data_IF_277507182566
#
_entry.id   IF_277507182566
#
_cell.length_a   1.000
_cell.length_b   1.000
_cell.length_c   1.000
_cell.angle_alpha   90.00
_cell.angle_beta   90.00
_cell.angle_gamma   90.00
#
_symmetry.space_group_name_H-M   'P 1'
#
loop_
_entity.id
_entity.type
_entity.pdbx_description
1 polymer ?
#
# COMPACT_ATOMS: atom_id res chain seq x y z
N UNK A 1 -11.06 15.98 -3.83
CA UNK A 1 -10.42 14.84 -3.88
C UNK A 1 -9.86 15.10 -5.34
N UNK A 2 -10.05 16.09 -6.50
CA UNK A 2 -9.35 16.65 -7.68
C UNK A 2 -7.61 16.54 -7.10
N UNK A 3 -7.27 16.95 -6.04
CA UNK A 3 -5.77 16.48 -5.74
C UNK A 3 -5.56 14.97 -5.28
N UNK A 4 -6.27 14.58 -5.32
CA UNK A 4 -5.45 12.88 -4.66
C UNK A 4 -5.56 12.22 -5.82
N UNK A 5 -6.82 12.61 -6.38
CA UNK A 5 -6.72 11.67 -7.90
C UNK A 5 -5.84 11.72 -8.76
N UNK A 6 -5.46 13.62 -9.23
CA UNK A 6 -4.19 13.99 -9.90
C UNK A 6 -3.39 13.59 -9.24
N UNK A 7 -2.59 13.54 -7.95
CA UNK A 7 -1.37 13.17 -7.93
C UNK A 7 -1.63 11.77 -7.70
N UNK A 8 -2.00 10.59 -7.97
CA UNK A 8 -1.56 9.40 -7.90
C UNK A 8 -1.86 9.51 -10.08
N UNK A 9 -2.89 9.97 -10.28
CA UNK A 9 -2.25 10.25 -12.26
C UNK A 9 -0.62 10.82 -12.26
N UNK A 10 -0.40 11.61 -11.30
CA UNK A 10 1.14 11.95 -11.34
C UNK A 10 2.38 10.85 -11.56
N UNK A 11 2.14 10.45 -10.43
CA UNK A 11 2.67 9.25 -9.86
C UNK A 11 2.64 8.21 -10.86
N UNK A 12 1.42 7.83 -11.42
CA UNK A 12 1.09 6.62 -12.79
C UNK A 12 1.62 7.03 -14.13
N UNK A 13 1.72 8.31 -14.05
CA UNK A 13 2.44 8.69 -15.75
C UNK A 13 3.67 8.75 -15.22
N UNK A 14 4.69 8.76 -14.33
CA UNK A 14 6.30 9.07 -14.13
C UNK A 14 6.55 7.85 -13.94
N UNK A 15 6.19 6.74 -13.53
CA UNK A 15 6.66 5.32 -12.89
C UNK A 15 5.56 4.64 -14.77
N UNK A 16 4.69 5.46 -15.02
CA UNK A 16 4.75 4.22 -16.61
C UNK A 16 3.80 3.26 -15.89
N UNK A 17 3.30 3.14 -14.59
CA UNK A 17 2.61 2.00 -14.25
C UNK A 17 1.62 2.09 -13.62
N UNK A 18 0.57 0.96 -13.09
CA UNK A 18 -0.67 1.17 -12.49
C UNK A 18 -0.80 0.21 -11.14
N UNK A 19 0.62 -0.42 -10.94
CA UNK A 19 0.66 -1.30 -10.00
C UNK A 19 1.08 -1.21 -8.58
N UNK A 20 0.69 -1.60 -7.22
CA UNK A 20 1.24 -1.97 -6.26
C UNK A 20 1.55 -2.71 -5.75
N UNK A 21 2.54 -2.66 -4.40
CA UNK A 21 2.91 -3.69 -3.68
C UNK A 21 1.64 -3.85 -2.15
N UNK A 22 1.12 -4.64 -2.23
CA UNK A 22 0.67 -4.79 -0.65
C UNK A 22 1.72 -5.70 0.35
N UNK A 23 2.42 -4.69 0.69
CA UNK A 23 3.32 -5.26 2.16
C UNK A 23 2.77 -5.98 3.32
N UNK A 24 2.74 -6.75 3.40
CA UNK A 24 2.39 -7.90 4.97
C UNK A 24 3.19 -8.81 5.05
N UNK A 25 3.69 -8.44 6.44
CA UNK A 25 5.19 -9.09 6.74
C UNK A 25 4.68 -10.27 7.80
N UNK A 26 5.22 -11.46 7.44
CA UNK A 26 4.94 -12.63 7.78
C UNK A 26 6.81 -13.34 8.29
N UNK A 27 6.95 -13.34 9.89
CA UNK A 27 7.83 -13.67 10.17
C UNK A 27 8.49 -15.01 9.67
N UNK A 28 7.59 -15.63 9.49
CA UNK A 28 7.75 -16.86 9.41
C UNK A 28 8.25 -17.53 7.62
N UNK A 29 7.43 -16.57 6.86
CA UNK A 29 7.19 -16.48 5.69
C UNK A 29 8.66 -15.96 5.31
N UNK A 30 9.07 -14.96 5.67
CA UNK A 30 10.09 -13.95 5.16
C UNK A 30 11.43 -14.90 4.92
N UNK A 31 12.53 -14.39 3.82
CA UNK A 31 13.82 -15.00 3.59
C UNK A 31 14.73 -14.73 4.77
N UNK A 32 15.22 -16.10 4.88
CA UNK A 32 16.01 -16.71 6.25
C UNK A 32 17.36 -15.69 6.69
N UNK A 33 17.14 -14.95 5.60
CA UNK A 33 18.30 -14.02 5.41
C UNK A 33 18.22 -12.50 6.26
N UNK A 34 16.72 -12.08 6.05
CA UNK A 34 15.71 -11.07 6.98
C UNK A 34 15.48 -11.49 8.13
N UNK A 35 15.25 -12.89 8.58
CA UNK A 35 14.36 -13.25 9.36
C UNK A 35 15.69 -13.38 10.83
N UNK A 36 16.94 -13.38 10.32
CA UNK A 36 18.21 -13.22 10.87
C UNK A 36 18.18 -11.46 11.99
N UNK A 37 17.81 -10.85 11.61
CA UNK A 37 17.90 -9.91 12.17
C UNK A 37 16.56 -9.65 13.15
N UNK A 38 17.00 -9.15 14.39
CA UNK A 38 16.11 -8.86 15.62
C UNK A 38 14.95 -8.29 15.62
N UNK A 39 14.91 -7.13 14.66
CA UNK A 39 13.67 -6.81 14.17
C UNK A 39 13.67 -6.58 12.48
N UNK A 40 13.08 -7.89 11.78
CA UNK A 40 12.91 -7.82 10.82
C UNK A 40 12.01 -7.39 9.77
N UNK A 41 11.13 -6.97 10.38
CA UNK A 41 9.80 -6.12 9.29
C UNK A 41 10.35 -5.29 8.36
N UNK A 42 11.40 -4.27 9.11
CA UNK A 42 11.26 -2.69 8.18
C UNK A 42 12.43 -3.55 7.38
N UNK A 43 13.85 -4.62 7.23
CA UNK A 43 14.21 -4.98 6.50
C UNK A 43 13.62 -5.41 4.95
N UNK A 44 12.78 -5.88 5.24
CA UNK A 44 11.85 -6.97 5.06
C UNK A 44 11.03 -5.55 3.54
N UNK A 45 10.57 -4.73 4.41
CA UNK A 45 10.11 -3.74 3.77
C UNK A 45 10.74 -3.35 2.51
N UNK A 46 11.89 -2.42 3.31
CA UNK A 46 12.95 -1.80 2.48
C UNK A 46 13.73 -2.40 1.24
N UNK A 47 13.77 -3.97 1.33
CA UNK A 47 14.17 -4.96 0.12
C UNK A 47 12.94 -4.98 -0.94
N UNK A 48 11.73 -4.67 -0.35
CA UNK A 48 10.12 -4.77 -1.31
C UNK A 48 10.41 -3.83 -2.02
N UNK A 49 10.87 -2.78 -1.41
CA UNK A 49 10.93 -0.69 -1.84
C UNK A 49 12.11 -0.59 -2.73
N UNK A 50 13.29 -1.29 -2.66
CA UNK A 50 14.39 -1.08 -3.27
C UNK A 50 14.26 -2.22 -4.77
N UNK A 51 13.72 -2.71 -4.63
CA UNK A 51 13.45 -4.20 -5.04
C UNK A 51 12.56 -3.61 -6.71
N UNK A 52 11.83 -2.75 -6.29
CA UNK A 52 10.08 -2.28 -7.01
C UNK A 52 9.87 -0.79 -6.80
N UNK A 53 10.09 0.26 -6.67
CA UNK A 53 10.40 1.41 -6.44
C UNK A 53 10.00 2.26 -7.52
N UNK A 54 10.98 1.73 -9.07
CA UNK A 54 11.10 2.44 -10.00
C UNK A 54 9.51 1.94 -11.26
N UNK A 55 8.85 0.95 -10.48
CA UNK A 55 7.80 -0.11 -10.85
C UNK A 55 6.14 -0.17 -10.60
N UNK A 56 6.24 0.51 -9.74
CA UNK A 56 5.05 0.71 -8.64
C UNK A 56 4.68 2.33 -8.67
N UNK A 57 3.18 2.24 -8.38
CA UNK A 57 2.83 3.68 -7.74
C UNK A 57 2.46 3.85 -7.10
N UNK A 58 2.15 2.19 -5.88
CA UNK A 58 1.56 2.52 -4.62
C UNK A 58 2.43 1.60 -4.07
N UNK A 59 2.80 1.46 -2.49
CA UNK A 59 2.88 1.10 -1.54
C UNK A 59 1.10 0.68 -0.25
N UNK A 60 0.67 -0.42 -0.01
CA UNK A 60 -0.36 -0.52 0.62
C UNK A 60 0.12 -1.27 1.49
N UNK A 61 0.46 -0.89 3.04
CA UNK A 61 1.13 -1.19 4.12
C UNK A 61 -0.11 -2.15 4.99
N UNK A 62 0.11 -3.61 5.34
CA UNK A 62 -0.81 -4.37 6.18
C UNK A 62 -0.23 -3.88 7.78
N UNK A 63 -1.37 -2.77 8.16
CA UNK A 63 -1.05 -2.47 9.68
C UNK A 63 -1.37 -3.58 10.63
N UNK A 64 -2.45 -4.52 10.43
CA UNK A 64 -2.32 -5.52 11.20
C UNK A 64 -1.41 -6.71 11.37
N UNK A 65 -0.91 -6.84 9.89
CA UNK A 65 0.66 -7.54 10.23
C UNK A 65 1.99 -6.93 11.12
N UNK A 66 1.94 -6.02 10.79
CA UNK A 66 2.91 -5.05 11.23
C UNK A 66 2.79 -4.77 12.56
N UNK A 67 1.44 -4.32 13.32
CA UNK A 67 1.11 -4.76 14.79
C UNK A 67 1.64 -5.92 15.53
N UNK A 68 1.44 -7.28 14.82
CA UNK A 68 1.66 -8.61 15.37
C UNK A 68 3.26 -8.97 15.62
N UNK A 69 4.13 -8.31 15.87
CA UNK A 69 5.24 -7.62 16.38
C UNK A 69 5.11 -6.62 17.82
N UNK A 70 4.03 -6.08 17.98
CA UNK A 70 3.66 -5.30 18.86
C UNK A 70 4.46 -3.73 18.44
N UNK A 71 5.10 -3.31 19.78
CA UNK A 71 5.69 -1.97 19.65
C UNK A 71 7.04 -1.81 18.18
N UNK A 72 7.74 -3.29 18.16
CA UNK A 72 8.97 -3.14 17.60
C UNK A 72 8.55 -3.47 15.97
N UNK A 73 7.09 -3.60 15.84
CA UNK A 73 6.43 -3.58 14.22
C UNK A 73 5.78 -1.95 14.40
N UNK A 74 5.76 -1.30 15.25
CA UNK A 74 4.93 -0.16 15.03
C UNK A 74 6.30 0.60 14.17
N UNK A 75 7.07 0.87 15.23
CA UNK A 75 8.68 1.23 14.71
C UNK A 75 9.19 0.95 13.29
N UNK A 76 9.11 -0.30 12.91
CA UNK A 76 9.06 -0.97 11.82
C UNK A 76 8.49 -0.57 10.83
N UNK A 77 6.95 0.23 10.84
CA UNK A 77 5.97 0.88 9.80
C UNK A 77 6.20 2.05 9.82
N UNK A 78 6.73 2.98 10.95
CA UNK A 78 7.22 4.66 11.04
C UNK A 78 7.93 4.76 10.44
N UNK A 79 8.97 4.03 10.14
CA UNK A 79 10.46 3.71 9.34
C UNK A 79 9.94 3.38 8.38
N UNK A 80 9.27 2.62 7.65
CA UNK A 80 9.46 1.86 6.09
C UNK A 80 8.42 2.82 5.17
N UNK A 81 7.22 3.13 5.82
CA UNK A 81 6.30 4.23 5.54
C UNK A 81 7.44 5.67 4.72
N UNK A 82 8.09 6.14 5.17
CA UNK A 82 9.46 7.49 4.64
C UNK A 82 10.10 6.99 3.03
N UNK A 83 10.46 5.82 4.12
CA UNK A 83 11.10 5.39 2.53
C UNK A 83 10.80 4.75 1.41
N UNK A 84 9.42 4.83 0.72
CA UNK A 84 8.53 4.42 0.23
C UNK A 84 8.10 5.78 -0.46
N UNK A 85 7.88 6.79 0.34
CA UNK A 85 7.27 8.23 0.38
C UNK A 85 7.39 8.89 -1.19
N UNK A 86 8.74 9.27 -1.53
CA UNK A 86 9.36 10.03 -2.50
C UNK A 86 9.23 9.58 -3.43
N UNK A 87 8.54 8.25 -4.37
CA UNK A 87 8.30 7.67 -5.35
C UNK A 87 6.83 6.75 -5.94
N UNK A 88 6.36 6.68 -4.34
CA UNK A 88 5.26 5.78 -4.59
C UNK A 88 3.74 6.96 -3.27
N UNK A 89 2.92 6.23 -3.99
CA UNK A 89 1.69 6.63 -2.99
C UNK A 89 1.62 5.73 -1.74
N UNK A 90 1.56 5.92 -0.40
CA UNK A 90 1.61 5.23 0.59
C UNK A 90 0.28 4.99 1.17
N UNK A 91 -0.22 3.82 1.42
CA UNK A 91 -1.62 3.73 1.99
C UNK A 91 -1.54 2.30 2.92
N UNK A 92 -2.03 3.03 4.28
CA UNK A 92 -2.34 2.00 5.51
C UNK A 92 -3.54 1.37 5.22
N UNK A 93 -3.33 0.60 5.26
CA UNK A 93 -4.59 -0.90 5.01
C UNK A 93 -4.80 -1.03 6.56
N UNK A 94 -5.91 -1.69 6.72
CA UNK A 94 -6.76 -2.28 7.92
C UNK A 94 -7.77 -1.49 8.17
N UNK A 95 -8.92 -1.88 7.71
CA UNK A 95 -10.13 -1.93 7.80
C UNK A 95 -10.97 -0.89 8.65
N UNK A 96 -9.92 0.59 9.38
CA UNK A 96 -10.49 1.28 10.40
C UNK A 96 -11.88 1.93 10.09
N UNK A 97 -12.37 1.66 11.34
CA UNK A 97 -13.95 1.98 11.74
C UNK A 97 -13.90 3.22 12.64
N UNK A 98 -14.60 4.48 12.81
CA UNK A 98 -14.74 5.41 13.53
C UNK A 98 -13.67 6.73 13.05
N UNK A 99 -13.92 8.01 13.10
CA UNK A 99 -12.59 8.62 13.25
C UNK A 99 -11.62 8.54 14.29
N UNK A 100 -11.46 7.79 15.29
CA UNK A 100 -10.23 7.81 16.47
C UNK A 100 -9.47 7.86 15.68
N UNK A 101 -8.38 6.82 14.58
CA UNK A 101 -7.50 7.14 14.32
C UNK A 101 -7.03 7.85 12.94
N UNK A 102 -7.67 8.90 12.87
CA UNK A 102 -7.06 9.37 12.00
C UNK A 102 -6.08 10.41 12.26
N UNK A 103 -5.62 10.85 13.34
CA UNK A 103 -4.47 11.06 14.09
C UNK A 103 -3.48 10.23 13.74
N UNK A 104 -3.27 9.23 13.77
CA UNK A 104 -2.34 8.10 13.74
C UNK A 104 -1.97 7.99 12.32
N UNK A 105 -2.79 8.20 11.22
CA UNK A 105 -2.40 8.27 9.41
C UNK A 105 -2.07 9.54 9.24
N UNK A 106 -1.95 10.46 10.19
CA UNK A 106 -1.78 12.16 9.53
C UNK A 106 -0.25 12.14 9.93
N UNK A 107 0.31 13.70 9.83
CA UNK A 107 1.78 13.96 9.73
C UNK A 107 2.36 14.15 10.74
N UNK A 108 1.57 13.67 12.10
CA UNK A 108 2.37 13.27 13.79
C UNK A 108 2.55 11.97 13.59
N UNK A 109 2.58 11.29 13.52
CA UNK A 109 2.66 9.73 13.34
C UNK A 109 2.88 8.64 11.80
N UNK A 110 2.28 8.34 11.16
CA UNK A 110 2.62 7.26 10.30
C UNK A 110 2.74 8.31 8.97
N UNK A 111 2.03 9.56 8.69
CA UNK A 111 1.99 10.60 7.54
C UNK A 111 1.86 9.59 6.06
N UNK A 112 0.86 8.89 6.06
CA UNK A 112 0.35 8.02 4.88
C UNK A 112 -0.66 9.19 3.90
N UNK A 113 -0.61 9.04 2.86
CA UNK A 113 -1.00 9.44 1.70
C UNK A 113 -2.33 9.28 1.76
N UNK A 114 -3.30 7.85 2.37
CA UNK A 114 -4.18 7.51 2.41
C UNK A 114 -4.51 6.13 3.24
N UNK A 115 -5.81 5.64 3.54
CA UNK A 115 -6.13 4.74 4.49
C UNK A 115 -7.27 4.23 3.97
N UNK A 116 -7.25 2.77 4.07
CA UNK A 116 -8.88 2.09 4.17
C UNK A 116 -9.75 2.15 5.81
N UNK A 117 -11.11 2.20 5.07
CA UNK A 117 -11.86 2.43 5.83
C UNK A 117 -12.92 1.48 5.96
N UNK A 118 -13.87 0.67 6.61
CA UNK A 118 -14.76 0.07 6.95
C UNK A 118 -16.17 0.90 6.10
N UNK A 119 -16.43 1.80 6.60
CA UNK A 119 -17.94 2.50 6.34
C UNK A 119 -17.15 3.83 5.81
N UNK A 120 -18.34 4.14 4.72
CA UNK A 120 -18.43 5.95 3.95
C UNK A 120 -18.14 7.01 5.23
N UNK A 121 -19.05 6.60 6.20
CA UNK A 121 -19.52 7.27 7.26
C UNK A 121 -18.28 7.92 8.22
N UNK A 122 -17.28 7.11 8.08
CA UNK A 122 -15.81 7.42 8.79
C UNK A 122 -15.16 8.52 8.58
N UNK A 123 -15.14 8.64 7.09
CA UNK A 123 -14.73 9.86 6.32
C UNK A 123 -14.06 10.96 6.46
N UNK A 124 -15.06 11.67 7.27
CA UNK A 124 -14.66 13.25 7.49
C UNK A 124 -13.30 13.63 8.12
N UNK A 125 -13.38 12.77 9.40
CA UNK A 125 -11.76 12.99 10.03
C UNK A 125 -11.01 13.00 9.13
N UNK A 126 -10.69 11.80 8.61
CA UNK A 126 -9.50 11.49 7.58
C UNK A 126 -9.41 12.52 6.21
N UNK A 127 -10.43 12.87 5.84
CA UNK A 127 -10.27 13.73 4.83
C UNK A 127 -10.22 15.42 5.20
N UNK A 128 -10.47 15.51 6.17
CA UNK A 128 -9.61 16.76 7.25
C UNK A 128 -8.30 16.90 7.32
N UNK A 129 -7.61 15.73 7.45
CA UNK A 129 -6.25 15.67 7.71
C UNK A 129 -5.58 15.62 6.44
N UNK A 130 -6.32 16.00 5.31
CA UNK A 130 -5.53 15.42 3.66
C UNK A 130 -5.54 14.09 3.23
N UNK A 131 -5.94 13.01 3.71
CA UNK A 131 -6.13 11.79 3.55
C UNK A 131 -6.68 11.46 2.43
N UNK A 132 -6.68 10.47 1.54
CA UNK A 132 -7.42 9.58 0.44
C UNK A 132 -8.03 9.02 1.47
N UNK A 133 -9.20 8.26 1.44
CA UNK A 133 -9.64 7.62 2.18
C UNK A 133 -10.55 6.39 0.79
N UNK A 134 -9.76 5.09 1.35
CA UNK A 134 -10.86 3.91 0.58
C UNK A 134 -11.58 3.05 1.35
N UNK A 135 -12.80 2.80 0.53
CA UNK A 135 -13.96 1.88 1.72
C UNK A 135 -13.90 0.49 1.32
N UNK A 136 -12.89 0.03 2.31
CA UNK A 136 -13.31 -2.00 1.99
C UNK A 136 -14.32 -2.72 2.05
N UNK A 137 -14.74 -2.85 0.54
CA UNK A 137 -16.03 -3.52 0.08
C UNK A 137 -16.49 -2.40 -1.33
N UNK A 138 -17.47 -2.82 -2.40
CA UNK A 138 -17.79 -2.66 -3.26
C UNK A 138 -18.37 -1.27 -3.17
N UNK A 139 -18.26 -0.74 -4.62
CA UNK A 139 -18.93 0.21 -4.63
C UNK A 139 -20.27 0.91 -4.18
N UNK A 140 -20.91 1.12 -2.93
CA UNK A 140 -21.53 1.86 -2.59
C UNK A 140 -21.72 2.97 -2.97
N UNK A 141 -22.88 3.84 -2.67
CA UNK A 141 -23.17 5.18 -3.25
C UNK A 141 -22.42 5.94 -2.32
N UNK A 142 -21.10 6.48 -2.41
CA UNK A 142 -20.39 7.28 -2.02
C UNK A 142 -18.75 8.06 -2.40
N UNK A 143 -18.51 8.94 -2.68
CA UNK A 143 -17.77 9.88 -3.48
C UNK A 143 -16.13 8.98 -3.37
N UNK A 144 -15.84 8.63 -1.86
CA UNK A 144 -14.43 7.53 -1.90
C UNK A 144 -14.25 6.87 -2.56
N UNK A 145 -12.59 6.18 -2.70
CA UNK A 145 -12.19 5.48 -3.38
C UNK A 145 -12.91 4.00 -2.80
N UNK A 146 -12.43 2.82 -3.42
CA UNK A 146 -12.78 1.34 -2.75
C UNK A 146 -12.20 0.50 -3.06
N UNK A 147 -11.78 0.02 -2.36
CA UNK A 147 -10.85 -2.11 -2.64
C UNK A 147 -12.06 -2.62 -3.15
N UNK A 148 -11.43 -3.18 -3.96
CA UNK A 148 -11.95 -4.15 -4.82
C UNK A 148 -11.36 -5.62 -4.65
N UNK A 149 -10.88 -6.24 -3.27
CA UNK A 149 -10.49 -7.07 -2.54
C UNK A 149 -10.22 -8.50 -3.73
N UNK A 150 -11.84 -8.88 -4.72
CA UNK A 150 -11.99 -9.96 -5.17
C UNK A 150 -10.70 -9.79 -6.10
N UNK A 151 -10.93 -8.33 -7.21
CA UNK A 151 -9.83 -8.68 -8.40
C UNK A 151 -8.37 -7.75 -7.85
N UNK A 152 -8.09 -8.05 -6.31
CA UNK A 152 -7.39 -7.17 -5.87
C UNK A 152 -6.85 -5.68 -6.70
N UNK A 153 -7.61 -4.85 -6.78
CA UNK A 153 -7.51 -3.29 -6.76
C UNK A 153 -8.01 -2.21 -5.87
N UNK A 154 -7.53 -1.63 -5.79
CA UNK A 154 -7.87 0.07 -5.67
C UNK A 154 -8.58 1.03 -6.33
N UNK A 155 -9.95 1.74 -6.16
CA UNK A 155 -10.32 2.23 -7.44
C UNK A 155 -10.54 3.17 -6.69
N UNK A 156 -9.94 4.91 -7.82
CA UNK A 156 -10.25 6.38 -7.32
C UNK A 156 -11.20 6.55 -8.27
N UNK A 157 -12.44 7.39 -7.87
CA UNK A 157 -12.49 7.76 -8.64
C UNK A 157 -12.26 9.20 -9.00
N UNK A 158 -12.68 9.97 -10.60
CA UNK A 158 -11.82 11.16 -10.95
C UNK A 158 -12.79 11.32 -12.37
N UNK A 159 -12.50 12.77 -12.08
CA UNK A 159 -13.21 13.56 -13.48
C UNK A 159 -13.02 13.11 -14.97
N UNK A 160 -12.30 12.20 -15.35
CA UNK A 160 -11.73 11.67 -16.71
C UNK A 160 -11.81 9.80 -16.82
N UNK A 161 -12.90 9.66 -15.73
CA UNK A 161 -12.81 8.17 -15.26
C UNK A 161 -12.15 7.83 -14.39
N UNK A 162 -12.42 6.35 -13.58
CA UNK A 162 -11.73 6.03 -12.55
C UNK A 162 -10.11 5.76 -13.00
N UNK A 163 -9.38 6.18 -11.55
CA UNK A 163 -7.80 5.83 -11.62
C UNK A 163 -8.18 4.17 -11.09
N UNK A 164 -6.81 3.22 -11.37
CA UNK A 164 -6.97 1.71 -10.62
C UNK A 164 -5.35 1.86 -10.03
N UNK A 165 -5.65 0.94 -8.90
CA UNK A 165 -3.90 0.52 -8.57
C UNK A 165 -4.40 -0.92 -8.74
N UNK A 166 -3.82 -2.01 -9.10
CA UNK A 166 -3.82 -3.64 -9.70
C UNK A 166 -2.68 -3.32 -8.21
N UNK A 167 -2.85 -3.91 -7.23
CA UNK A 167 -1.78 -4.33 -6.13
C UNK A 167 -1.25 -5.79 -6.34
N UNK A 168 -0.03 -6.66 -6.20
CA UNK A 168 0.48 -7.59 -6.07
C UNK A 168 0.32 -7.56 -4.23
N UNK A 169 -0.19 -8.95 -4.08
CA UNK A 169 -0.19 -9.43 -3.05
C UNK A 169 0.87 -10.41 -2.33
N UNK A 170 0.06 -11.44 -1.71
CA UNK A 170 1.06 -12.15 -0.91
C UNK A 170 1.72 -13.30 -1.62
N UNK A 171 0.69 -13.67 -2.73
CA UNK A 171 1.52 -15.10 -3.52
C UNK A 171 2.42 -14.37 -4.20
N UNK A 172 2.54 -13.10 -4.46
CA UNK A 172 3.72 -12.58 -5.42
C UNK A 172 5.03 -12.22 -4.35
N UNK A 173 4.55 -11.69 -3.26
CA UNK A 173 5.62 -11.34 -1.99
C UNK A 173 6.24 -12.64 -2.04
N UNK A 174 5.56 -13.95 -1.40
CA UNK A 174 6.69 -14.90 -0.86
C UNK A 174 6.62 -15.91 -2.05
N UNK A 175 7.03 -15.58 -3.57
CA UNK A 175 6.92 -16.43 -4.52
C UNK A 175 8.30 -17.03 -4.41
N UNK A 176 9.09 -16.81 -3.79
CA UNK A 176 10.94 -17.27 -3.07
C UNK A 176 11.09 -16.27 -2.50
N UNK A 177 11.49 -17.00 -0.93
CA UNK A 177 11.82 -16.83 0.00
C UNK A 177 13.81 -16.95 0.24
N UNK A 178 14.20 -17.53 -0.69
CA UNK A 178 15.64 -17.67 -0.60
C UNK A 178 16.35 -16.15 -1.19
N UNK A 179 17.77 -16.44 -1.21
CA UNK A 179 19.21 -15.40 -1.45
C UNK A 179 18.35 -14.59 -2.36
N UNK A 180 17.75 -15.03 -3.45
CA UNK A 180 17.23 -14.41 -4.87
C UNK A 180 15.24 -13.95 -4.80
N UNK A 181 15.20 -13.52 -3.35
CA UNK A 181 13.38 -13.07 -3.11
C UNK A 181 13.23 -11.71 -4.09
N UNK A 182 14.61 -10.82 -3.77
CA UNK A 182 14.42 -9.05 -4.24
C UNK A 182 14.73 -9.38 -6.23
N UNK A 183 15.32 -10.32 -6.34
CA UNK A 183 15.34 -10.33 -8.07
C UNK A 183 13.89 -11.58 -8.37
N UNK A 184 13.47 -12.07 -7.88
CA UNK A 184 12.04 -12.72 -8.05
C UNK A 184 11.41 -12.15 -7.83
N UNK A 185 11.44 -11.28 -7.03
CA UNK A 185 10.04 -9.82 -6.82
C UNK A 185 10.13 -9.05 -7.93
N UNK A 186 10.50 -8.57 -7.95
CA UNK A 186 11.02 -7.38 -9.45
C UNK A 186 10.23 -7.82 -10.90
N UNK A 187 10.78 -9.40 -10.86
CA UNK A 187 10.69 -10.09 -12.16
C UNK A 187 8.95 -10.66 -12.52
N UNK A 188 8.46 -10.48 -10.84
CA UNK A 188 6.98 -10.74 -10.70
C UNK A 188 6.03 -9.63 -10.82
N UNK A 189 6.78 -8.57 -10.82
CA UNK A 189 6.04 -7.24 -10.27
C UNK A 189 6.12 -6.91 -11.98
N UNK A 190 6.66 -6.89 -13.11
CA UNK A 190 7.53 -6.66 -14.33
C UNK A 190 6.41 -7.77 -15.15
N UNK A 191 5.88 -8.99 -14.58
CA UNK A 191 5.23 -9.60 -15.27
C UNK A 191 3.63 -9.12 -14.96
N UNK A 192 2.97 -8.84 -13.91
CA UNK A 192 1.62 -8.23 -13.53
C UNK A 192 1.43 -6.79 -14.44
N UNK A 193 3.30 -5.74 -14.24
CA UNK A 193 2.89 -4.90 -14.98
C UNK A 193 2.22 -5.05 -16.49
N UNK A 194 2.75 -5.71 -17.20
CA UNK A 194 2.89 -6.24 -18.20
C UNK A 194 1.64 -6.54 -18.71
N UNK A 195 0.82 -7.75 -17.85
CA UNK A 195 -0.29 -8.07 -18.02
C UNK A 195 -1.75 -6.93 -18.03
N UNK A 196 -1.14 -6.38 -16.54
CA UNK A 196 -2.51 -4.85 -16.68
C UNK A 196 -2.17 -3.57 -17.42
N UNK A 197 -1.01 -3.31 -18.42
CA UNK A 197 -0.98 -2.76 -19.33
C UNK A 197 -1.83 -3.11 -20.69
N UNK A 198 -2.42 -4.26 -20.65
CA UNK A 198 -3.11 -4.82 -21.88
C UNK A 198 -4.29 -5.36 -21.76
N UNK A 199 -4.67 -4.98 -20.37
CA UNK A 199 -6.46 -4.60 -19.61
C UNK A 199 -6.94 -3.47 -19.66
#
# INVERSE_FOLDING_TARGET
MDNFADRLRNIQTRVNSNVGVFITPYLNQMPLLIQAYDEPFMPFGKTIIDATRDLVCAYIFDFSAYMALGAAGAIALERTIPYASDTALTILHGPFVGQGYAAMAGSNAFNVDAITLFKADDAEGYLEQGLGVFIDGMAEQHPYGYLDSANQRFIVPAAQGNLTINFAGEDILYADCTQHFAASLRRNIEHLRASKAAD
#
